data_IF_531889607487
#
_entry.id   IF_531889607487
#
_cell.length_a   1.000
_cell.length_b   1.000
_cell.length_c   1.000
_cell.angle_alpha   90.00
_cell.angle_beta   90.00
_cell.angle_gamma   90.00
#
_symmetry.space_group_name_H-M   'P 1'
#
loop_
_entity.id
_entity.type
_entity.pdbx_description
1 polymer ?
#
# COMPACT_ATOMS: atom_id res chain seq x y z
N UNK A 1 69.88 28.80 7.29
CA UNK A 1 68.72 28.03 6.86
C UNK A 1 67.99 27.31 7.95
N UNK A 2 66.57 28.43 8.35
CA UNK A 2 65.91 28.08 9.22
C UNK A 2 65.00 27.01 9.11
N UNK A 3 65.32 25.64 10.17
CA UNK A 3 64.43 24.83 10.17
C UNK A 3 63.29 24.89 10.70
N UNK A 4 62.73 25.72 11.17
CA UNK A 4 61.31 26.06 11.57
C UNK A 4 60.72 26.71 10.22
N UNK A 5 60.86 26.93 9.59
CA UNK A 5 60.68 27.09 8.02
C UNK A 5 60.15 26.40 7.57
N UNK A 6 61.39 25.04 7.24
CA UNK A 6 60.75 23.98 6.45
C UNK A 6 59.78 23.11 7.13
N UNK A 7 59.78 22.53 8.76
CA UNK A 7 58.75 22.51 9.51
C UNK A 7 57.42 22.67 9.34
N UNK A 8 57.03 24.32 8.90
CA UNK A 8 56.43 24.64 9.05
C UNK A 8 55.36 24.41 7.17
N UNK A 9 56.70 24.20 6.19
CA UNK A 9 56.04 24.12 5.25
C UNK A 9 55.61 22.71 5.08
N UNK A 10 56.13 21.92 5.65
CA UNK A 10 56.05 20.32 5.65
C UNK A 10 54.69 20.00 6.32
N UNK A 11 54.12 20.59 7.76
CA UNK A 11 53.00 20.88 8.27
C UNK A 11 51.89 21.56 7.38
N UNK A 12 52.01 22.31 6.51
CA UNK A 12 50.49 23.20 5.94
C UNK A 12 49.93 22.25 4.60
N UNK A 13 51.25 20.73 4.40
CA UNK A 13 50.66 19.84 3.30
C UNK A 13 49.90 18.94 3.64
N UNK A 14 50.42 18.41 5.33
CA UNK A 14 49.51 17.63 5.91
C UNK A 14 48.17 17.44 6.39
N UNK A 15 48.09 19.12 6.39
CA UNK A 15 46.85 19.49 7.72
C UNK A 15 45.70 19.85 6.07
N UNK A 16 46.06 20.19 4.83
CA UNK A 16 45.12 20.32 3.69
C UNK A 16 44.36 18.58 3.50
N UNK A 17 45.39 17.62 3.47
CA UNK A 17 44.76 16.71 2.94
C UNK A 17 43.91 15.48 4.02
N UNK A 18 44.13 15.98 5.39
CA UNK A 18 43.69 15.87 6.81
C UNK A 18 42.20 16.55 6.44
N UNK A 19 41.95 17.69 6.25
CA UNK A 19 40.88 18.77 5.45
C UNK A 19 40.35 18.05 4.45
N UNK A 20 40.51 18.09 3.66
CA UNK A 20 40.11 16.96 2.28
C UNK A 20 39.11 15.93 3.05
N UNK A 21 40.11 14.99 3.85
CA UNK A 21 39.45 13.86 4.33
C UNK A 21 38.16 13.80 4.98
N UNK A 22 38.38 14.57 5.85
CA UNK A 22 37.24 14.91 6.96
C UNK A 22 35.92 15.54 5.94
N UNK A 23 36.26 16.97 4.99
CA UNK A 23 35.08 16.70 4.19
C UNK A 23 34.90 16.32 3.44
N UNK A 24 35.17 14.70 2.83
CA UNK A 24 34.90 13.95 2.16
C UNK A 24 33.54 12.76 2.95
N UNK A 25 34.50 12.52 4.36
CA UNK A 25 33.56 11.76 4.39
C UNK A 25 32.70 12.58 5.33
N UNK A 26 32.79 13.72 5.63
CA UNK A 26 31.38 14.54 6.14
C UNK A 26 30.07 13.97 4.61
N UNK A 27 30.84 14.48 3.76
CA UNK A 27 29.85 14.63 2.37
C UNK A 27 29.33 13.13 2.14
N UNK A 28 30.12 12.03 2.10
CA UNK A 28 29.44 10.94 2.34
C UNK A 28 28.14 10.50 3.04
N UNK A 29 28.26 11.01 4.58
CA UNK A 29 27.38 10.50 5.87
C UNK A 29 26.43 11.59 5.59
N UNK A 30 26.42 12.74 5.08
CA UNK A 30 25.01 13.64 4.22
C UNK A 30 24.11 12.80 3.57
N UNK A 31 24.99 12.07 2.44
CA UNK A 31 24.68 11.62 1.03
C UNK A 31 23.63 10.70 1.72
N UNK A 32 24.38 9.42 2.63
CA UNK A 32 24.51 8.41 3.09
C UNK A 32 22.66 8.41 3.91
N UNK A 33 22.94 9.74 4.71
CA UNK A 33 21.56 9.93 5.97
C UNK A 33 20.33 10.49 4.55
N UNK A 34 20.72 11.30 3.72
CA UNK A 34 20.05 11.78 2.72
C UNK A 34 18.76 10.77 2.30
N UNK A 35 19.91 9.84 1.22
CA UNK A 35 19.00 9.08 0.58
C UNK A 35 18.60 8.11 1.52
N UNK A 36 18.93 7.49 2.40
CA UNK A 36 18.00 6.89 3.70
C UNK A 36 16.85 7.32 4.00
N UNK A 37 17.17 8.76 4.07
CA UNK A 37 15.57 9.47 4.71
C UNK A 37 14.54 9.42 3.43
N UNK A 38 14.91 9.56 2.20
CA UNK A 38 14.14 9.46 0.97
C UNK A 38 13.68 8.39 0.67
N UNK A 39 14.61 7.69 1.03
CA UNK A 39 13.65 6.07 0.70
C UNK A 39 12.87 5.44 1.75
N UNK A 40 13.08 6.18 2.86
CA UNK A 40 11.74 5.67 4.11
C UNK A 40 10.96 6.07 3.98
N UNK A 41 10.89 7.15 3.44
CA UNK A 41 9.83 8.10 3.18
C UNK A 41 8.90 7.72 1.57
N UNK A 42 9.51 7.20 0.58
CA UNK A 42 9.11 6.32 -0.58
C UNK A 42 8.40 5.11 -0.15
N UNK A 43 9.20 4.51 0.24
CA UNK A 43 8.52 3.10 1.15
C UNK A 43 6.86 3.60 1.66
N UNK A 44 7.05 4.09 3.06
CA UNK A 44 6.18 4.53 3.51
C UNK A 44 4.87 4.96 2.82
N UNK A 45 4.89 6.32 1.85
CA UNK A 45 4.04 6.53 1.00
C UNK A 45 3.50 5.40 0.37
N UNK A 46 4.28 4.65 -0.56
CA UNK A 46 3.95 3.35 -1.35
C UNK A 46 2.85 1.90 -0.56
N UNK A 47 3.36 1.78 0.80
CA UNK A 47 2.46 1.01 1.75
C UNK A 47 1.37 1.55 2.28
N UNK A 48 1.38 2.92 2.49
CA UNK A 48 0.33 3.51 2.69
C UNK A 48 -0.87 3.83 1.87
N UNK A 49 -0.85 4.11 0.68
CA UNK A 49 -1.17 4.60 -0.41
C UNK A 49 -2.23 2.93 -0.82
N UNK A 50 -1.62 1.34 -0.07
CA UNK A 50 -2.16 0.65 -0.62
C UNK A 50 -2.93 -0.12 0.74
N UNK A 51 -3.09 0.37 1.64
CA UNK A 51 -3.23 -0.42 2.98
C UNK A 51 -3.39 0.59 4.13
N UNK A 52 -3.64 2.17 3.82
CA UNK A 52 -3.44 2.84 4.84
C UNK A 52 -2.48 3.10 5.90
N UNK A 53 -2.37 4.08 6.62
CA UNK A 53 -1.36 4.18 7.87
C UNK A 53 -1.84 3.07 9.32
N UNK A 54 -3.12 3.18 9.25
CA UNK A 54 -3.36 2.37 10.26
C UNK A 54 -4.98 1.75 9.65
N UNK A 55 -5.10 0.41 10.21
CA UNK A 55 -5.97 -0.07 10.02
C UNK A 55 -6.89 -0.95 11.53
N UNK A 56 -8.25 -0.62 11.31
CA UNK A 56 -8.87 -1.29 12.13
C UNK A 56 -9.99 -2.40 11.67
N UNK A 57 -9.70 -3.91 12.33
CA UNK A 57 -9.60 -5.24 12.31
C UNK A 57 -10.40 -5.49 13.02
N UNK A 58 -11.51 -7.07 12.47
CA UNK A 58 -11.85 -7.34 13.65
C UNK A 58 -10.96 -8.54 14.06
N UNK A 59 -11.05 -8.93 15.43
CA UNK A 59 -10.21 -9.63 16.33
C UNK A 59 -9.95 -11.27 15.21
N UNK A 60 -10.78 -11.86 14.81
CA UNK A 60 -10.62 -12.77 13.75
C UNK A 60 -10.62 -12.69 12.50
N UNK A 61 -10.08 -11.78 12.29
CA UNK A 61 -9.75 -11.70 10.60
C UNK A 61 -9.03 -12.64 10.16
N UNK A 62 -10.04 -13.12 9.18
CA UNK A 62 -9.24 -13.88 8.22
C UNK A 62 -9.77 -13.85 6.61
N UNK A 63 -8.67 -13.81 5.70
CA UNK A 63 -9.06 -13.02 4.47
C UNK A 63 -9.51 -14.28 3.49
N UNK A 64 -9.51 -15.32 4.16
CA UNK A 64 -9.76 -16.83 3.32
C UNK A 64 -10.83 -17.12 3.94
N UNK A 65 -11.72 -16.66 4.52
CA UNK A 65 -12.70 -17.20 5.48
C UNK A 65 -14.08 -16.03 5.16
N UNK A 66 -14.71 -16.58 4.89
CA UNK A 66 -16.36 -15.80 5.69
C UNK A 66 -15.92 -14.82 6.59
N UNK A 67 -15.22 -13.77 6.55
CA UNK A 67 -15.37 -13.04 8.07
C UNK A 67 -16.21 -12.55 8.66
N UNK A 68 -16.76 -12.56 9.84
CA UNK A 68 -17.61 -11.77 10.32
C UNK A 68 -16.59 -10.26 10.03
N UNK A 69 -18.07 -9.36 9.46
CA UNK A 69 -17.87 -8.33 9.09
C UNK A 69 -17.88 -7.08 10.76
N UNK A 70 -17.36 -6.21 10.59
CA UNK A 70 -17.25 -4.75 11.46
C UNK A 70 -18.37 -3.76 10.78
N UNK A 71 -19.27 -3.07 11.67
CA UNK A 71 -20.14 -1.99 11.48
C UNK A 71 -19.07 -0.40 11.00
N UNK A 72 -19.19 -0.03 9.87
CA UNK A 72 -18.83 1.18 9.24
C UNK A 72 -19.16 2.25 10.11
N UNK A 73 -19.92 2.37 10.69
CA UNK A 73 -21.12 3.27 11.61
C UNK A 73 -20.86 2.98 12.99
N UNK A 74 -20.23 1.77 13.49
CA UNK A 74 -20.43 1.94 15.00
C UNK A 74 -19.95 3.09 15.42
N UNK A 75 -20.13 2.89 16.76
CA UNK A 75 -20.13 4.16 18.02
C UNK A 75 -18.88 4.72 18.33
N UNK A 76 -18.03 3.86 18.09
CA UNK A 76 -16.61 4.98 17.96
C UNK A 76 -15.77 5.29 16.83
N UNK A 77 -16.63 4.98 15.18
CA UNK A 77 -16.42 6.14 14.56
C UNK A 77 -16.53 7.15 15.16
N UNK A 78 -16.92 7.86 15.31
CA UNK A 78 -17.03 9.51 15.61
C UNK A 78 -16.14 10.22 16.22
N UNK A 79 -15.69 9.12 17.40
CA UNK A 79 -14.28 8.94 17.88
C UNK A 79 -13.00 9.07 17.68
N UNK A 80 -13.13 8.21 16.47
CA UNK A 80 -11.97 8.04 15.59
C UNK A 80 -11.44 9.14 14.72
N UNK A 81 -12.85 10.02 14.36
CA UNK A 81 -12.59 10.87 13.30
C UNK A 81 -12.16 12.20 13.85
N UNK A 82 -12.32 12.28 15.19
CA UNK A 82 -12.00 13.67 16.10
C UNK A 82 -10.65 13.60 16.64
N UNK A 83 -9.70 12.79 16.46
CA UNK A 83 -8.22 12.27 16.79
C UNK A 83 -7.09 13.23 16.16
N UNK A 84 -6.45 13.77 16.38
CA UNK A 84 -5.71 15.09 16.27
C UNK A 84 -4.95 14.56 15.11
N UNK A 85 -4.73 14.53 13.85
CA UNK A 85 -4.20 13.47 12.72
C UNK A 85 -4.85 13.12 12.42
N UNK A 86 -5.84 12.86 12.33
CA UNK A 86 -6.61 11.32 11.34
C UNK A 86 -7.00 12.23 10.26
N UNK A 87 -6.87 12.03 9.10
CA UNK A 87 -7.08 13.02 7.85
C UNK A 87 -8.45 12.16 7.18
N UNK A 88 -8.41 11.32 7.21
CA UNK A 88 -9.57 10.24 6.41
C UNK A 88 -9.89 8.90 7.17
N UNK A 89 -11.01 8.17 7.20
CA UNK A 89 -11.30 6.58 7.31
C UNK A 89 -12.46 5.94 6.45
N UNK A 90 -11.68 5.12 6.12
CA UNK A 90 -12.04 4.82 4.73
C UNK A 90 -12.41 3.30 4.96
N UNK A 91 -13.58 2.97 4.72
CA UNK A 91 -13.91 1.23 4.74
C UNK A 91 -14.01 0.48 3.87
N UNK A 92 -13.23 -0.52 4.03
CA UNK A 92 -12.85 -1.11 2.81
C UNK A 92 -13.19 -3.19 2.96
N UNK A 93 -13.67 -3.58 1.87
CA UNK A 93 -13.36 -5.05 2.10
C UNK A 93 -12.26 -5.36 1.50
N UNK A 94 -11.49 -6.67 2.02
CA UNK A 94 -10.40 -7.59 1.70
C UNK A 94 -11.20 -8.75 1.21
N UNK A 95 -10.77 -9.46 0.79
CA UNK A 95 -10.86 -10.66 0.22
C UNK A 95 -9.87 -11.30 -0.70
N UNK A 96 -9.43 -12.79 -0.19
CA UNK A 96 -8.67 -13.45 -1.03
C UNK A 96 -9.34 -14.51 -2.23
N UNK A 97 -8.91 -14.09 -3.42
CA UNK A 97 -9.42 -15.09 -3.87
C UNK A 97 -8.58 -15.26 -5.40
N UNK A 98 -8.49 -16.44 -5.67
CA UNK A 98 -7.36 -17.27 -6.37
C UNK A 98 -8.55 -17.10 -8.55
N UNK A 99 -7.50 -16.65 -9.03
CA UNK A 99 -7.69 -16.90 -10.67
C UNK A 99 -7.25 -17.73 -11.39
N UNK A 100 -8.26 -18.30 -12.09
CA UNK A 100 -7.78 -18.95 -13.29
C UNK A 100 -7.25 -18.68 -14.29
N UNK A 101 -6.58 -18.82 -15.63
CA UNK A 101 -6.52 -19.02 -16.78
C UNK A 101 -5.56 -19.87 -17.03
N UNK A 102 -6.26 -20.39 -18.07
CA UNK A 102 -5.73 -21.81 -18.68
C UNK A 102 -5.36 -22.48 -17.58
N UNK A 103 -3.88 -22.83 -17.43
CA UNK A 103 -3.79 -23.94 -16.61
C UNK A 103 -2.75 -23.46 -15.44
N UNK A 104 -2.92 -21.72 -15.38
CA UNK A 104 -2.23 -21.48 -14.54
C UNK A 104 -3.16 -20.64 -13.36
N UNK A 105 -2.56 -20.50 -12.38
CA UNK A 105 -3.14 -20.79 -11.06
C UNK A 105 -2.45 -19.52 -9.84
N UNK A 106 -3.41 -18.01 -9.81
CA UNK A 106 -2.82 -17.18 -9.25
C UNK A 106 -3.70 -16.54 -7.88
N UNK A 107 -3.23 -16.64 -6.80
CA UNK A 107 -3.79 -15.90 -5.82
C UNK A 107 -3.70 -14.17 -5.82
N UNK A 108 -4.96 -13.65 -5.60
CA UNK A 108 -5.11 -12.20 -5.28
C UNK A 108 -6.01 -12.52 -4.37
N UNK A 109 -5.51 -10.67 -3.99
CA UNK A 109 -6.12 -9.97 -3.04
C UNK A 109 -7.44 -9.26 -3.21
N UNK A 110 -8.42 -8.96 -3.19
CA UNK A 110 -9.78 -8.23 -3.76
C UNK A 110 -9.50 -6.73 -2.45
N UNK A 111 -8.99 -6.11 -2.81
CA UNK A 111 -9.74 -4.81 -2.42
C UNK A 111 -10.45 -4.12 -2.38
N UNK A 112 -11.60 -4.03 -2.18
CA UNK A 112 -12.64 -3.25 -2.24
C UNK A 112 -12.79 -1.77 -1.12
N UNK A 113 -13.36 -0.65 -2.45
CA UNK A 113 -13.45 0.56 -1.42
C UNK A 113 -14.58 1.66 -2.03
N UNK A 114 -14.97 2.42 -1.44
CA UNK A 114 -16.47 3.21 -2.32
C UNK A 114 -15.46 3.87 -2.98
N UNK A 115 -16.91 4.53 -4.26
CA UNK A 115 -16.57 4.62 -5.58
C UNK A 115 -15.60 5.92 -5.32
N UNK A 116 -15.30 6.67 -4.39
CA UNK A 116 -15.00 8.26 -4.45
C UNK A 116 -13.37 7.97 -4.55
N UNK A 117 -12.89 6.69 -3.35
CA UNK A 117 -11.48 6.44 -3.29
C UNK A 117 -11.01 5.00 -4.37
N UNK A 118 -11.89 4.76 -5.30
CA UNK A 118 -11.12 3.98 -6.48
C UNK A 118 -10.09 4.51 -7.27
N UNK A 119 -9.30 3.89 -7.58
CA UNK A 119 -7.69 4.27 -8.70
C UNK A 119 -8.13 4.00 -10.18
N UNK A 120 -9.71 4.14 -10.14
CA UNK A 120 -10.20 4.12 -11.90
C UNK A 120 -11.67 4.49 -11.73
N UNK A 121 -12.05 4.72 -13.25
CA UNK A 121 -13.25 5.39 -13.10
C UNK A 121 -14.44 4.14 -13.54
N UNK A 122 -15.02 4.02 -12.43
CA UNK A 122 -16.40 2.62 -12.91
C UNK A 122 -17.59 3.56 -13.62
N UNK A 123 -17.30 2.67 -15.06
CA UNK A 123 -18.14 2.61 -15.76
C UNK A 123 -19.52 2.11 -15.19
N UNK A 124 -21.03 3.33 -15.19
CA UNK A 124 -22.14 3.03 -14.69
C UNK A 124 -22.68 1.73 -14.92
N UNK A 125 -22.62 1.37 -16.40
CA UNK A 125 -22.98 0.36 -17.19
C UNK A 125 -22.19 -1.06 -17.03
N UNK A 126 -21.31 -0.94 -16.16
CA UNK A 126 -20.38 -2.70 -16.00
C UNK A 126 -20.18 -2.49 -14.53
N UNK A 127 -21.23 -3.80 -13.93
CA UNK A 127 -21.61 -4.21 -12.56
C UNK A 127 -20.37 -5.50 -12.53
N UNK A 128 -19.75 -5.46 -11.49
CA UNK A 128 -18.51 -6.28 -11.01
C UNK A 128 -17.28 -5.78 -11.90
N UNK A 129 -17.12 -4.72 -11.89
CA UNK A 129 -15.65 -3.52 -12.35
C UNK A 129 -14.79 -3.50 -11.43
N UNK A 130 -13.54 -4.25 -12.21
CA UNK A 130 -12.29 -3.79 -11.24
C UNK A 130 -11.13 -3.60 -12.16
N UNK A 131 -9.77 -3.06 -11.44
CA UNK A 131 -8.73 -2.86 -11.93
C UNK A 131 -7.45 -3.58 -11.35
N UNK A 132 -6.52 -4.35 -12.04
CA UNK A 132 -5.76 -5.50 -12.06
C UNK A 132 -4.64 -5.08 -12.08
N UNK A 133 -3.63 -5.19 -11.45
CA UNK A 133 -1.80 -4.68 -11.55
C UNK A 133 -1.51 -5.47 -12.93
N UNK A 134 -0.73 -4.53 -13.36
CA UNK A 134 -0.06 -4.93 -14.65
C UNK A 134 0.84 -6.36 -14.73
N UNK A 135 0.88 -6.73 -13.70
CA UNK A 135 1.81 -8.23 -13.14
C UNK A 135 1.02 -8.99 -13.37
N UNK A 136 -0.64 -9.15 -12.86
CA UNK A 136 -1.57 -9.98 -12.95
C UNK A 136 -1.94 -10.12 -14.17
N UNK A 137 -2.16 -8.88 -15.01
CA UNK A 137 -2.64 -8.74 -16.84
C UNK A 137 -1.53 -9.67 -17.34
N UNK A 138 0.32 -9.99 -17.16
CA UNK A 138 0.81 -10.39 -17.95
C UNK A 138 1.16 -11.57 -17.61
N UNK A 139 0.60 -12.27 -16.26
CA UNK A 139 1.04 -13.39 -15.99
C UNK A 139 -0.39 -14.27 -16.92
N UNK A 140 -1.58 -13.83 -15.72
CA UNK A 140 -2.87 -14.27 -16.54
C UNK A 140 -3.01 -14.52 -18.09
N UNK A 141 -2.60 -13.22 -19.00
CA UNK A 141 -2.95 -12.55 -19.88
C UNK A 141 -4.34 -12.57 -20.49
N UNK A 142 -4.65 -11.72 -19.00
CA UNK A 142 -5.81 -10.93 -19.24
C UNK A 142 -5.78 -9.10 -19.47
N UNK A 143 -6.55 -9.11 -19.96
CA UNK A 143 -6.20 -7.63 -20.68
C UNK A 143 -7.74 -6.63 -20.30
N UNK A 144 -7.36 -5.34 -19.94
CA UNK A 144 -8.66 -4.62 -20.52
C UNK A 144 -9.76 -4.74 -21.28
N UNK A 145 -11.33 -4.51 -21.07
CA UNK A 145 -11.90 -5.42 -21.62
C UNK A 145 -12.70 -6.65 -21.76
N UNK A 146 -11.71 -7.36 -20.92
CA UNK A 146 -11.57 -8.91 -20.68
C UNK A 146 -12.48 -9.42 -19.55
N UNK A 147 -12.87 -10.18 -19.43
CA UNK A 147 -13.81 -11.36 -18.03
C UNK A 147 -12.68 -12.19 -17.31
N UNK A 148 -12.53 -11.72 -16.01
CA UNK A 148 -11.62 -12.30 -14.89
C UNK A 148 -12.29 -13.16 -14.51
N UNK A 149 -12.51 -14.70 -14.31
CA UNK A 149 -13.19 -15.62 -13.74
C UNK A 149 -12.20 -15.97 -11.90
N UNK A 150 -12.99 -15.55 -11.22
CA UNK A 150 -12.29 -15.44 -9.74
C UNK A 150 -12.70 -16.43 -8.78
N UNK A 151 -12.20 -17.59 -8.19
CA UNK A 151 -12.91 -18.54 -7.20
C UNK A 151 -12.42 -18.02 -6.21
N UNK A 152 -13.63 -18.14 -5.06
CA UNK A 152 -13.22 -17.81 -3.47
C UNK A 152 -13.27 -19.40 -2.67
N UNK A 153 -12.53 -19.16 -2.18
CA UNK A 153 -12.33 -20.37 -1.14
C UNK A 153 -12.81 -20.02 0.33
N UNK A 154 -14.10 -20.79 0.99
CA UNK A 154 -14.41 -20.42 2.54
C UNK A 154 -15.51 -21.64 2.35
N UNK A 155 -16.37 -21.47 3.29
CA UNK A 155 -17.35 -22.64 3.52
C UNK A 155 -17.86 -23.33 2.37
N UNK A 156 -17.40 -22.67 1.34
CA UNK A 156 -18.26 -23.20 -0.56
C UNK A 156 -17.16 -22.64 -1.34
N UNK A 157 -16.62 -22.69 -2.62
CA UNK A 157 -16.22 -22.56 -3.33
C UNK A 157 -17.55 -21.83 -3.79
N UNK A 158 -17.11 -20.53 -4.72
CA UNK A 158 -18.15 -19.58 -5.14
C UNK A 158 -17.50 -19.60 -6.36
N UNK A 159 -17.66 -19.28 -7.34
CA UNK A 159 -16.90 -18.41 -8.56
C UNK A 159 -17.91 -17.02 -8.77
N UNK A 160 -16.87 -16.25 -9.73
CA UNK A 160 -17.66 -14.78 -9.55
C UNK A 160 -16.40 -14.71 -10.75
N UNK A 161 -17.37 -13.98 -11.71
CA UNK A 161 -16.95 -13.44 -13.35
C UNK A 161 -16.53 -11.73 -12.76
N UNK A 162 -15.61 -11.16 -13.20
CA UNK A 162 -15.16 -9.61 -12.53
C UNK A 162 -14.82 -9.58 -14.54
N UNK A 163 -15.10 -8.09 -14.62
CA UNK A 163 -15.17 -7.30 -15.90
C UNK A 163 -13.70 -6.62 -16.06
N UNK A 164 -12.87 -6.26 -16.48
CA UNK A 164 -11.51 -5.80 -15.94
C UNK A 164 -11.58 -4.58 -16.79
N UNK A 165 -11.70 -3.26 -16.42
CA UNK A 165 -11.91 -1.71 -16.75
C UNK A 165 -10.65 -1.34 -16.98
N UNK A 166 -9.51 -1.94 -15.94
CA UNK A 166 -7.99 -0.90 -15.82
C UNK A 166 -7.73 -1.51 -15.72
N UNK A 167 -6.04 -1.53 -16.55
CA UNK A 167 -4.93 -2.05 -15.80
C UNK A 167 -4.01 -1.14 -14.90
N UNK A 168 -3.41 -1.09 -13.84
CA UNK A 168 -2.84 -0.07 -13.31
C UNK A 168 -1.03 -0.80 -12.98
N UNK A 169 -0.16 0.32 -13.03
CA UNK A 169 1.06 -0.06 -12.41
C UNK A 169 1.30 0.27 -11.12
N UNK A 170 1.85 -0.87 -10.39
CA UNK A 170 1.64 -1.16 -9.23
C UNK A 170 2.77 -0.03 -8.57
N UNK A 171 2.85 0.73 -7.55
CA UNK A 171 3.68 1.44 -6.93
C UNK A 171 4.83 0.40 -6.10
N UNK A 172 4.34 -0.48 -5.47
CA UNK A 172 5.49 -1.48 -4.86
C UNK A 172 5.55 -2.67 -5.94
N UNK A 173 6.76 -2.31 -6.57
CA UNK A 173 7.26 -3.08 -7.75
C UNK A 173 7.86 -4.54 -6.90
N UNK A 174 7.92 -4.88 -5.44
CA UNK A 174 8.57 -6.02 -4.55
C UNK A 174 7.80 -6.60 -3.97
N UNK A 175 6.29 -6.32 -4.23
CA UNK A 175 5.19 -7.19 -3.43
C UNK A 175 4.45 -8.34 -4.20
N UNK A 176 5.10 -9.65 -4.42
CA UNK A 176 3.87 -10.84 -4.90
C UNK A 176 2.60 -10.53 -4.64
N UNK A 177 2.16 -9.99 -3.68
CA UNK A 177 0.59 -9.37 -3.58
C UNK A 177 0.09 -8.94 -4.97
N UNK A 178 -1.13 -9.51 -5.47
CA UNK A 178 -1.90 -8.96 -6.53
C UNK A 178 -3.13 -8.46 -6.43
N UNK A 179 -2.93 -7.74 -5.94
CA UNK A 179 -3.95 -6.37 -5.69
C UNK A 179 -4.77 -6.32 -6.66
N UNK A 180 -6.14 -6.58 -6.50
CA UNK A 180 -7.27 -6.05 -7.51
C UNK A 180 -8.42 -5.18 -6.92
N UNK A 181 -8.49 -4.16 -7.23
CA UNK A 181 -9.27 -3.01 -6.69
C UNK A 181 -10.67 -2.97 -7.26
N UNK A 182 -11.97 -3.23 -6.82
CA UNK A 182 -13.10 -3.23 -7.10
C UNK A 182 -14.16 -2.09 -5.95
N UNK A 183 -15.15 -2.34 -6.44
CA UNK A 183 -16.42 -1.14 -5.39
C UNK A 183 -16.98 -2.01 -4.51
N UNK A 184 -16.79 -1.09 -3.48
CA UNK A 184 -17.30 -1.67 -1.95
C UNK A 184 -19.11 -2.37 -2.58
N UNK A 185 -19.86 -1.56 -2.69
CA UNK A 185 -20.88 -2.22 -2.52
C UNK A 185 -21.22 -3.75 -3.91
N UNK A 186 -20.16 -3.72 -4.63
CA UNK A 186 -20.48 -5.34 -5.25
C UNK A 186 -19.69 -6.01 -4.17
N UNK A 187 -19.04 -5.96 -3.82
CA UNK A 187 -18.35 -7.34 -2.72
C UNK A 187 -19.35 -7.47 -1.49
N UNK A 188 -19.73 -6.10 -1.22
CA UNK A 188 -20.89 -6.69 -0.02
C UNK A 188 -22.32 -7.13 -0.42
N UNK A 189 -22.81 -6.82 -2.05
CA UNK A 189 -23.69 -7.66 -2.26
C UNK A 189 -23.16 -9.41 -2.45
N UNK A 190 -21.73 -8.99 -2.89
CA UNK A 190 -20.98 -10.91 -3.11
C UNK A 190 -21.07 -11.86 -1.90
N UNK A 191 -20.85 -10.42 -0.51
CA UNK A 191 -20.86 -11.33 1.07
C UNK A 191 -21.96 -11.85 1.11
N UNK A 192 -23.38 -11.22 0.39
CA UNK A 192 -24.47 -10.92 1.28
C UNK A 192 -24.48 -9.88 2.56
N UNK A 193 -23.51 -8.95 2.34
CA UNK A 193 -23.20 -8.15 3.52
C UNK A 193 -24.36 -6.82 3.38
N UNK A 194 -24.55 -5.89 4.15
CA UNK A 194 -25.30 -4.98 4.30
C UNK A 194 -24.59 -3.25 3.77
N UNK A 195 -25.09 -2.54 3.44
CA UNK A 195 -24.01 -1.45 3.11
C UNK A 195 -23.39 -0.86 4.33
N UNK A 196 -23.55 -1.10 5.55
CA UNK A 196 -22.72 -0.66 6.96
C UNK A 196 -21.40 -2.12 7.16
N UNK A 197 -21.72 -3.06 6.66
CA UNK A 197 -20.56 -4.06 6.56
C UNK A 197 -19.83 -3.78 6.07
N UNK A 198 -18.29 -4.01 6.55
CA UNK A 198 -16.96 -3.99 6.06
C UNK A 198 -16.45 -4.91 6.93
N UNK A 199 -14.94 -5.28 6.05
CA UNK A 199 -13.74 -6.43 6.55
C UNK A 199 -12.78 -5.14 7.96
N UNK A 200 -12.96 -4.33 7.22
CA UNK A 200 -12.05 -3.45 7.99
C UNK A 200 -11.86 -1.54 7.84
N UNK A 201 -11.48 -0.93 8.70
CA UNK A 201 -11.43 0.54 7.92
C UNK A 201 -10.09 1.13 8.16
N UNK A 202 -9.55 1.56 7.16
CA UNK A 202 -8.52 2.30 6.79
C UNK A 202 -8.20 3.60 7.21
N UNK A 203 -7.26 4.14 8.37
CA UNK A 203 -7.32 5.33 9.06
C UNK A 203 -6.21 5.92 8.28
N UNK A 204 -6.26 7.02 7.09
CA UNK A 204 -5.16 7.96 6.79
C UNK A 204 -5.31 9.07 7.25
N UNK A 205 -3.60 8.67 7.72
CA UNK A 205 -3.15 10.17 8.59
C UNK A 205 -2.45 11.57 8.14
N UNK A 206 -2.21 12.39 8.43
CA UNK A 206 -1.95 13.32 8.06
C UNK A 206 -0.39 13.34 7.91
N UNK A 207 0.49 13.95 7.40
CA UNK A 207 2.11 13.73 7.04
C UNK A 207 2.64 13.55 8.29
N UNK A 208 2.47 14.87 9.37
CA UNK A 208 3.28 15.08 10.26
C UNK A 208 2.68 13.89 11.65
N UNK A 209 1.30 12.97 11.37
CA UNK A 209 1.21 12.09 12.44
C UNK A 209 1.51 11.04 12.18
N UNK A 210 1.70 10.78 10.84
CA UNK A 210 2.06 9.77 10.14
C UNK A 210 3.38 9.44 10.50
N UNK A 211 4.35 10.41 10.08
CA UNK A 211 5.84 10.39 10.31
C UNK A 211 5.75 9.80 11.69
N UNK A 212 5.48 10.18 13.13
CA UNK A 212 5.20 10.07 14.84
C UNK A 212 5.27 8.48 14.60
N UNK A 213 3.99 7.56 13.94
CA UNK A 213 3.99 6.42 14.36
C UNK A 213 4.90 5.62 13.44
N UNK A 214 5.72 5.90 12.49
CA UNK A 214 6.82 5.04 11.79
C UNK A 214 7.67 5.43 13.19
N UNK A 215 8.30 6.07 13.75
CA UNK A 215 9.56 6.45 14.65
C UNK A 215 9.01 5.80 15.82
N UNK A 216 7.91 5.62 16.09
CA UNK A 216 7.79 4.97 17.42
C UNK A 216 7.70 3.00 17.74
N UNK A 217 7.90 2.58 16.62
CA UNK A 217 7.91 0.93 16.19
C UNK A 217 8.73 0.85 15.80
N UNK A 218 10.05 1.11 16.08
CA UNK A 218 11.47 0.80 16.04
C UNK A 218 11.91 0.86 17.22
#
# INVERSE_FOLDING_TARGET
>A
MDASLFISRRLRFKGKIAMASIAISFLVMIIAVSVSSGFRHEIREGISSVCGDVQLLPLNMNFLDDTSPIEADASYVPFVKEIEGVESLIPVIYRAGIVRHNEDIHGILLKALPIEYLPFEKPDSVSLAVSIPRRLSELAGIREGDRMLTYFIGSKVRARQFNVVSVYDSVIAADDKLIVYADLSDLQRLNGWSENQVSAMEIMLDDESGNRVGDKTD
#
